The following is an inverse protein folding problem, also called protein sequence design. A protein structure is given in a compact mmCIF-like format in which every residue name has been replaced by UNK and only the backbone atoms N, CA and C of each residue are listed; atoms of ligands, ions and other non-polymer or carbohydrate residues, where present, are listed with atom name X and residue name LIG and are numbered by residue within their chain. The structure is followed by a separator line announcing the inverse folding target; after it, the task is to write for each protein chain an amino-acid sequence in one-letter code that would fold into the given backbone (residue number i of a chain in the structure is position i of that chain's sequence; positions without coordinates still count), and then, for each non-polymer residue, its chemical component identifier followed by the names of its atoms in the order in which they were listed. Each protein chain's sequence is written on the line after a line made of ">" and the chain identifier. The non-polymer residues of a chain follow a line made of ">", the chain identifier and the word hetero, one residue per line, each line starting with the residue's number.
data_IF_955135929727
#
_entry.id   IF_955135929727
#
_cell.length_a   1.000
_cell.length_b   1.000
_cell.length_c   1.000
_cell.angle_alpha   90.00
_cell.angle_beta   90.00
_cell.angle_gamma   90.00
#
_symmetry.space_group_name_H-M   'P 1'
#
loop_
_entity.id
_entity.type
_entity.pdbx_description
1 polymer ?
#
# COMPACT_ATOMS: atom_id res chain seq x y z
N UNK A 1 -10.72 -16.20 2.66
CA UNK A 1 -9.54 -16.51 3.62
C UNK A 1 -8.06 -16.38 2.78
N UNK A 2 -7.20 -15.35 3.38
CA UNK A 2 -6.03 -15.16 2.64
C UNK A 2 -5.07 -16.17 3.19
N UNK A 3 -4.77 -16.94 2.15
CA UNK A 3 -3.90 -17.89 2.40
C UNK A 3 -2.19 -17.82 2.27
N UNK A 4 -1.22 -18.23 3.05
CA UNK A 4 -0.12 -17.46 3.07
C UNK A 4 0.88 -18.65 2.55
N UNK A 5 1.94 -18.13 2.09
CA UNK A 5 2.98 -19.36 1.64
C UNK A 5 4.42 -19.38 2.56
N UNK A 6 5.43 -19.98 2.46
CA UNK A 6 6.78 -19.67 2.68
C UNK A 6 7.46 -19.38 1.26
N UNK A 7 8.56 -18.16 1.95
CA UNK A 7 9.26 -17.62 0.67
C UNK A 7 9.96 -18.77 -0.29
N UNK A 8 10.30 -19.70 0.08
CA UNK A 8 11.11 -21.43 -0.48
C UNK A 8 9.99 -21.87 -1.65
N UNK A 9 8.63 -21.59 -0.84
CA UNK A 9 7.39 -21.90 -1.77
C UNK A 9 6.99 -21.52 -2.86
N UNK A 10 7.21 -20.03 -2.45
CA UNK A 10 6.93 -18.55 -3.72
C UNK A 10 7.75 -18.87 -4.83
N UNK A 11 8.80 -19.29 -4.39
CA UNK A 11 10.01 -19.82 -5.89
C UNK A 11 9.57 -20.57 -6.15
N UNK A 12 9.14 -22.23 -5.81
CA UNK A 12 9.20 -22.68 -6.03
C UNK A 12 7.54 -22.83 -6.72
N UNK A 13 6.72 -22.18 -6.68
CA UNK A 13 5.55 -22.02 -7.50
C UNK A 13 5.79 -21.27 -8.80
N UNK A 14 6.61 -20.16 -8.69
CA UNK A 14 7.22 -19.37 -9.62
C UNK A 14 8.02 -20.02 -10.84
N UNK A 15 8.69 -20.97 -10.81
CA UNK A 15 9.44 -21.91 -11.00
C UNK A 15 9.22 -22.66 -11.97
N UNK A 16 8.06 -23.53 -11.29
CA UNK A 16 6.89 -24.46 -11.99
C UNK A 16 6.20 -23.55 -13.01
N UNK A 17 5.62 -22.57 -12.68
CA UNK A 17 5.08 -21.96 -13.87
C UNK A 17 5.93 -21.37 -15.07
N UNK A 18 6.85 -20.90 -14.69
CA UNK A 18 8.26 -20.45 -15.16
C UNK A 18 9.64 -20.83 -15.85
N UNK A 19 9.32 -22.49 -16.32
CA UNK A 19 10.13 -23.00 -16.14
C UNK A 19 11.91 -23.01 -17.06
N UNK A 20 12.93 -22.59 -16.26
CA UNK A 20 14.24 -22.00 -17.25
C UNK A 20 14.43 -20.60 -17.43
N UNK A 21 13.51 -19.65 -16.79
CA UNK A 21 13.68 -17.93 -17.10
C UNK A 21 14.22 -17.93 -15.91
N UNK A 22 15.95 -17.44 -15.94
CA UNK A 22 16.75 -17.36 -14.90
C UNK A 22 16.45 -16.32 -14.09
N UNK A 23 15.63 -15.18 -14.99
CA UNK A 23 15.11 -13.89 -14.52
C UNK A 23 13.96 -13.93 -13.36
N UNK A 24 13.45 -15.11 -12.96
CA UNK A 24 12.26 -15.18 -12.44
C UNK A 24 12.23 -15.30 -10.83
N UNK A 25 13.25 -15.21 -10.33
CA UNK A 25 14.04 -15.59 -9.01
C UNK A 25 14.24 -14.10 -8.41
N UNK A 26 15.18 -12.98 -9.74
CA UNK A 26 15.34 -11.91 -9.10
C UNK A 26 14.38 -11.03 -8.88
N UNK A 27 13.31 -11.52 -10.35
CA UNK A 27 11.72 -10.83 -10.68
C UNK A 27 11.11 -10.65 -9.28
N UNK A 28 10.82 -11.97 -8.82
CA UNK A 28 10.29 -11.74 -7.75
C UNK A 28 10.48 -11.30 -6.53
N UNK A 29 11.86 -11.50 -6.13
CA UNK A 29 12.59 -10.77 -5.01
C UNK A 29 12.21 -9.72 -5.07
N UNK A 30 12.52 -8.56 -6.24
CA UNK A 30 11.99 -7.41 -6.82
C UNK A 30 10.55 -7.23 -6.27
N UNK A 31 9.85 -7.84 -6.97
CA UNK A 31 8.52 -7.18 -7.13
C UNK A 31 7.71 -7.53 -4.80
N UNK A 32 8.52 -8.37 -4.24
CA UNK A 32 8.19 -8.69 -3.14
C UNK A 32 8.44 -7.42 -2.59
N UNK A 33 10.15 -6.90 -2.63
CA UNK A 33 10.78 -5.80 -2.00
C UNK A 33 9.78 -4.22 -2.75
N UNK A 34 9.56 -4.22 -3.91
CA UNK A 34 8.88 -3.16 -4.37
C UNK A 34 7.43 -3.07 -3.71
N UNK A 35 7.23 -4.40 -3.07
CA UNK A 35 5.29 -4.02 -2.13
C UNK A 35 4.48 -4.76 -2.98
N UNK A 36 4.73 -4.84 -4.28
CA UNK A 36 3.86 -5.81 -5.51
C UNK A 36 3.35 -7.10 -4.87
N UNK A 37 4.02 -7.66 -3.93
CA UNK A 37 3.00 -9.11 -3.14
C UNK A 37 3.70 -8.85 -1.93
N UNK A 38 2.40 -8.93 -1.12
CA UNK A 38 2.48 -8.84 0.40
C UNK A 38 3.21 -9.66 1.25
N UNK A 39 4.24 -9.24 2.15
CA UNK A 39 5.03 -9.87 3.25
C UNK A 39 4.60 -10.34 4.61
N UNK A 40 4.76 -11.14 5.30
CA UNK A 40 4.55 -10.92 6.43
C UNK A 40 5.48 -11.88 7.26
N UNK A 41 6.19 -11.36 8.39
CA UNK A 41 7.21 -11.82 9.28
C UNK A 41 8.35 -11.49 8.20
N UNK A 42 9.51 -11.11 8.90
CA UNK A 42 10.66 -10.51 8.51
C UNK A 42 11.24 -9.43 9.20
N UNK A 43 12.35 -9.46 8.96
CA UNK A 43 13.13 -7.88 10.24
C UNK A 43 12.85 -7.14 10.22
N UNK A 44 11.61 -6.48 11.08
CA UNK A 44 11.89 -5.12 11.76
C UNK A 44 13.01 -4.17 12.36
N UNK A 45 13.43 -3.99 11.44
CA UNK A 45 14.94 -2.70 12.07
C UNK A 45 13.88 -2.46 12.98
N UNK A 46 14.17 -2.96 14.61
CA UNK A 46 14.11 -2.19 15.65
C UNK A 46 14.58 -0.74 15.22
N UNK A 47 13.45 -0.17 15.18
CA UNK A 47 13.66 1.63 15.41
C UNK A 47 14.63 1.93 16.73
N UNK A 48 16.16 1.86 16.66
CA UNK A 48 16.39 1.94 17.37
C UNK A 48 16.04 3.37 18.78
N UNK A 49 15.78 3.06 19.70
CA UNK A 49 15.53 3.75 21.24
C UNK A 49 15.79 2.73 21.91
N UNK A 50 15.26 1.71 22.12
CA UNK A 50 14.59 1.04 23.75
C UNK A 50 15.96 -0.38 23.96
N UNK A 51 17.06 0.23 24.62
CA UNK A 51 17.89 -0.54 25.26
C UNK A 51 18.44 -2.29 24.90
N UNK A 52 19.54 -1.82 24.11
CA UNK A 52 20.45 -3.00 24.10
C UNK A 52 21.28 -3.08 25.32
N UNK A 53 20.96 -4.13 26.15
CA UNK A 53 22.31 -4.82 27.46
C UNK A 53 23.65 -4.68 26.37
N UNK A 54 24.33 -4.25 27.08
CA UNK A 54 25.87 -4.11 26.61
C UNK A 54 26.62 -5.66 26.76
N UNK A 55 26.14 -6.24 25.95
CA UNK A 55 26.99 -7.70 25.66
C UNK A 55 28.16 -7.72 25.04
N UNK A 56 29.55 -8.19 25.75
CA UNK A 56 31.29 -8.27 25.39
C UNK A 56 30.81 -7.94 24.18
N UNK A 57 31.98 -7.19 23.31
CA UNK A 57 32.84 -7.70 21.73
C UNK A 57 32.74 -9.12 21.88
N UNK A 58 31.51 -9.72 20.63
CA UNK A 58 31.92 -11.21 20.72
C UNK A 58 30.56 -12.48 20.85
N UNK A 59 29.78 -11.27 22.11
CA UNK A 59 28.91 -12.55 22.35
C UNK A 59 27.21 -12.00 21.08
N UNK A 60 26.94 -12.55 20.38
CA UNK A 60 25.99 -12.74 20.61
C UNK A 60 24.72 -13.45 21.54
N UNK A 61 23.51 -12.70 21.98
CA UNK A 61 23.17 -13.26 23.00
C UNK A 61 21.93 -14.95 22.23
N UNK A 62 21.84 -16.10 22.83
CA UNK A 62 21.13 -17.08 22.17
C UNK A 62 19.72 -16.86 22.55
N UNK A 63 18.96 -16.25 21.33
CA UNK A 63 17.93 -15.89 21.39
C UNK A 63 17.18 -14.45 21.55
N UNK A 64 17.40 -13.68 20.66
CA UNK A 64 16.98 -12.31 20.42
C UNK A 64 16.86 -12.28 18.40
N UNK A 65 17.16 -13.22 17.41
CA UNK A 65 16.43 -13.81 16.05
C UNK A 65 14.83 -14.45 16.03
N UNK A 66 13.60 -13.77 16.39
CA UNK A 66 12.47 -14.55 15.89
C UNK A 66 12.93 -14.86 14.10
N UNK A 67 13.08 -15.94 14.13
CA UNK A 67 13.34 -16.36 12.51
C UNK A 67 12.21 -17.03 12.41
N UNK A 68 11.04 -16.02 11.90
CA UNK A 68 9.76 -16.30 11.30
C UNK A 68 10.10 -16.03 10.66
N UNK A 69 9.74 -17.12 9.63
CA UNK A 69 10.38 -17.85 7.83
C UNK A 69 8.78 -16.43 7.25
N UNK A 70 9.65 -15.24 6.66
CA UNK A 70 9.25 -14.68 5.72
C UNK A 70 7.69 -15.20 4.79
N UNK A 71 6.73 -14.83 5.30
CA UNK A 71 5.32 -15.57 4.43
C UNK A 71 4.95 -14.70 3.70
N UNK A 72 4.57 -15.25 2.14
CA UNK A 72 4.28 -14.43 1.40
C UNK A 72 2.66 -14.57 0.90
N UNK A 73 1.98 -13.87 0.50
CA UNK A 73 0.89 -13.65 0.22
C UNK A 73 0.53 -14.13 -0.95
N UNK A 74 -0.36 -15.45 -0.70
CA UNK A 74 -0.49 -16.76 -1.83
C UNK A 74 -0.99 -15.78 -2.94
N UNK A 75 -2.50 -14.44 -3.00
CA UNK A 75 -3.26 -13.98 -3.87
C UNK A 75 -2.20 -13.55 -4.53
N UNK A 76 -1.60 -12.60 -4.15
CA UNK A 76 -0.83 -11.47 -4.72
C UNK A 76 0.13 -12.61 -5.29
N UNK A 77 0.68 -13.42 -5.15
CA UNK A 77 1.70 -13.88 -5.70
C UNK A 77 1.13 -14.55 -6.66
N UNK A 78 0.12 -14.85 -6.93
CA UNK A 78 -0.40 -15.64 -7.99
C UNK A 78 -1.10 -14.65 -9.45
N UNK A 79 -1.34 -13.21 -8.49
CA UNK A 79 -2.14 -12.30 -9.35
C UNK A 79 -0.90 -11.91 -9.92
N UNK A 80 0.53 -11.66 -9.51
CA UNK A 80 1.98 -11.31 -10.15
C UNK A 80 1.83 -12.27 -11.28
N UNK A 81 2.09 -13.26 -10.96
CA UNK A 81 2.50 -14.72 -11.97
C UNK A 81 1.62 -14.77 -12.86
N UNK A 82 0.45 -14.27 -13.06
CA UNK A 82 -0.56 -14.13 -14.06
C UNK A 82 -0.59 -12.93 -15.16
N UNK A 83 -0.30 -11.96 -14.29
CA UNK A 83 0.66 -10.80 -15.05
C UNK A 83 1.53 -10.85 -15.95
N UNK A 84 3.04 -11.18 -14.87
CA UNK A 84 3.91 -11.73 -15.95
C UNK A 84 4.00 -12.61 -17.56
N UNK A 85 2.99 -13.85 -17.19
CA UNK A 85 2.72 -14.64 -18.33
C UNK A 85 1.68 -14.18 -19.35
N UNK A 86 1.46 -12.54 -19.18
CA UNK A 86 0.25 -12.36 -19.97
C UNK A 86 -0.76 -12.96 -20.25
N UNK A 87 -1.61 -13.85 -19.34
CA UNK A 87 -2.53 -14.64 -19.06
C UNK A 87 -3.73 -13.55 -18.53
N UNK A 88 -3.22 -12.38 -18.47
CA UNK A 88 -4.53 -11.41 -17.32
C UNK A 88 -5.89 -11.80 -18.53
N UNK A 89 -6.88 -12.72 -18.01
CA UNK A 89 -7.98 -12.10 -18.22
C UNK A 89 -7.80 -10.64 -17.51
N UNK A 90 -8.66 -9.75 -18.02
CA UNK A 90 -8.35 -8.27 -17.52
C UNK A 90 -9.49 -8.68 -16.07
N UNK A 91 -8.25 -8.82 -15.06
CA UNK A 91 -8.50 -8.16 -13.50
C UNK A 91 -7.92 -7.32 -12.99
N UNK A 92 -8.98 -6.54 -13.57
CA UNK A 92 -8.79 -5.00 -13.60
C UNK A 92 -8.92 -4.34 -12.22
N UNK A 93 -7.82 -4.84 -11.83
CA UNK A 93 -6.69 -4.46 -10.14
C UNK A 93 -6.27 -3.22 -10.38
N UNK A 94 -7.27 -2.28 -11.30
CA UNK A 94 -6.61 -0.89 -11.33
C UNK A 94 -7.95 0.03 -11.21
N UNK A 95 -7.69 0.74 -10.32
CA UNK A 95 -8.91 1.57 -9.35
C UNK A 95 -9.49 0.09 -8.48
N UNK A 96 -9.10 -0.05 -6.86
CA UNK A 96 -10.27 0.22 -5.19
C UNK A 96 -10.79 1.18 -6.14
N UNK A 97 -12.54 0.93 -5.74
CA UNK A 97 -13.26 2.20 -6.33
C UNK A 97 -12.65 4.04 -5.94
N UNK A 98 -12.32 4.62 -7.10
CA UNK A 98 -12.34 5.90 -6.89
C UNK A 98 -13.87 6.59 -6.53
N UNK A 99 -14.54 5.59 -5.79
CA UNK A 99 -15.98 6.15 -5.90
C UNK A 99 -15.91 7.71 -4.30
N UNK A 100 -15.36 7.27 -3.44
CA UNK A 100 -14.72 8.83 -2.99
C UNK A 100 -14.63 10.05 -3.78
N UNK A 101 -13.68 10.23 -4.75
CA UNK A 101 -13.82 11.00 -5.37
C UNK A 101 -14.56 11.67 -6.21
N UNK A 102 -15.41 10.36 -6.83
CA UNK A 102 -16.86 10.65 -7.53
C UNK A 102 -17.62 11.16 -6.71
N UNK A 103 -17.98 10.50 -5.41
CA UNK A 103 -18.97 11.43 -4.40
C UNK A 103 -18.43 12.17 -3.77
N UNK A 104 -16.97 13.01 -3.75
CA UNK A 104 -16.62 14.03 -3.37
C UNK A 104 -17.11 14.93 -4.37
N UNK A 105 -17.32 14.74 -5.50
CA UNK A 105 -17.48 15.52 -7.07
C UNK A 105 -18.04 16.83 -6.24
N UNK A 106 -19.27 16.39 -6.35
CA UNK A 106 -20.30 17.35 -6.05
C UNK A 106 -20.41 18.59 -4.92
N UNK A 107 -19.70 18.17 -3.74
CA UNK A 107 -18.96 18.82 -2.94
C UNK A 107 -17.71 19.57 -3.17
N UNK A 108 -17.03 19.44 -4.19
CA UNK A 108 -15.83 19.97 -4.40
C UNK A 108 -16.79 21.68 -5.53
N UNK A 109 -17.99 21.43 -6.10
CA UNK A 109 -18.62 22.37 -6.54
C UNK A 109 -19.37 23.56 -5.65
N UNK A 110 -19.61 22.68 -4.27
CA UNK A 110 -20.22 23.41 -3.03
C UNK A 110 -19.24 24.29 -3.15
N UNK A 111 -17.83 23.91 -2.84
CA UNK A 111 -16.51 24.83 -2.56
C UNK A 111 -16.22 25.64 -3.39
N UNK A 112 -16.56 25.57 -4.21
CA UNK A 112 -16.01 27.04 -5.67
C UNK A 112 -16.26 28.30 -5.04
N UNK A 113 -17.80 28.42 -5.28
CA UNK A 113 -18.21 29.82 -4.76
C UNK A 113 -17.60 29.90 -3.51
N UNK A 114 -17.33 29.56 -2.43
CA UNK A 114 -16.30 29.81 -1.31
C UNK A 114 -15.42 30.06 -1.39
N UNK A 115 -14.46 29.31 -2.13
CA UNK A 115 -13.31 29.99 -2.65
C UNK A 115 -12.96 31.14 -3.81
N UNK A 116 -13.76 31.36 -4.65
CA UNK A 116 -14.00 32.34 -5.31
C UNK A 116 -13.79 33.68 -4.41
N UNK A 117 -15.00 33.33 -3.83
CA UNK A 117 -15.53 34.11 -2.71
C UNK A 117 -14.30 34.72 -1.42
N UNK A 118 -12.63 34.29 -1.72
CA UNK A 118 -11.53 34.78 -1.00
C UNK A 118 -11.23 33.58 0.59
N UNK A 119 -11.88 32.38 0.03
CA UNK A 119 -11.73 31.44 1.82
C UNK A 119 -10.54 30.71 0.81
N UNK A 120 -10.35 30.07 1.76
CA UNK A 120 -8.91 29.45 1.67
C UNK A 120 -9.71 27.95 1.02
N UNK A 121 -9.30 27.27 0.21
CA UNK A 121 -9.53 25.57 -0.01
C UNK A 121 -9.48 25.05 1.07
N UNK A 122 -9.03 24.70 2.58
CA UNK A 122 -8.69 23.91 3.46
C UNK A 122 -10.12 24.63 4.47
N UNK A 123 -10.08 25.86 4.15
CA UNK A 123 -11.13 26.53 5.02
C UNK A 123 -12.87 26.08 4.24
N UNK A 124 -12.85 26.29 3.41
CA UNK A 124 -14.04 25.72 2.99
C UNK A 124 -14.26 24.21 2.35
N UNK A 125 -12.95 23.77 2.80
CA UNK A 125 -13.36 21.99 2.91
C UNK A 125 -13.89 21.91 4.06
N UNK A 126 -13.70 22.63 5.19
CA UNK A 126 -14.33 21.93 6.61
C UNK A 126 -15.89 22.37 6.60
N UNK A 127 -16.41 23.08 5.89
CA UNK A 127 -18.16 23.37 5.85
C UNK A 127 -18.53 21.79 5.00
N UNK A 128 -17.98 21.16 4.25
CA UNK A 128 -18.50 20.35 3.70
C UNK A 128 -17.95 18.85 4.36
N UNK A 129 -17.30 18.69 5.23
CA UNK A 129 -16.19 17.37 5.83
C UNK A 129 -17.73 16.66 6.44
N UNK A 130 -18.66 17.10 7.18
CA UNK A 130 -19.56 16.13 7.85
C UNK A 130 -20.40 15.32 6.45
N UNK A 131 -20.90 16.22 5.45
CA UNK A 131 -21.55 16.08 3.97
C UNK A 131 -20.44 15.01 3.42
N UNK A 132 -18.87 14.94 3.08
CA UNK A 132 -17.96 14.10 2.75
C UNK A 132 -18.43 12.46 3.15
N UNK A 133 -18.83 11.75 2.32
CA UNK A 133 -18.95 10.20 2.42
C UNK A 133 -17.54 9.18 3.12
N UNK A 134 -17.71 8.33 3.49
CA UNK A 134 -16.90 7.64 3.87
C UNK A 134 -16.16 7.70 5.49
N UNK A 135 -15.91 6.23 5.58
CA UNK A 135 -14.92 5.95 6.96
C UNK A 135 -13.65 6.99 7.65
N UNK A 136 -13.59 7.62 8.38
CA UNK A 136 -12.32 8.31 8.86
C UNK A 136 -12.59 9.76 9.73
N UNK A 137 -11.34 10.48 9.68
CA UNK A 137 -11.21 11.22 10.78
C UNK A 137 -11.66 12.48 10.36
N UNK A 138 -12.44 13.44 10.75
CA UNK A 138 -12.44 15.04 9.94
C UNK A 138 -11.41 15.34 9.13
N UNK A 139 -10.20 15.19 10.18
CA UNK A 139 -9.33 15.80 9.24
C UNK A 139 -8.50 14.84 7.73
N UNK A 140 -8.82 13.91 7.79
CA UNK A 140 -8.72 13.24 6.55
C UNK A 140 -9.42 13.25 5.16
N UNK A 141 -10.73 13.37 5.34
CA UNK A 141 -12.28 14.26 5.08
C UNK A 141 -11.77 15.32 4.20
N UNK A 142 -11.28 16.41 5.11
CA UNK A 142 -10.92 17.94 5.27
C UNK A 142 -9.82 17.72 3.47
N UNK A 143 -8.64 16.89 3.77
CA UNK A 143 -7.12 16.61 3.28
C UNK A 143 -7.68 16.35 1.77
N UNK A 144 -8.55 15.47 1.64
CA UNK A 144 -9.19 14.58 0.61
C UNK A 144 -9.64 15.78 -0.37
N UNK A 145 -11.02 16.43 0.29
CA UNK A 145 -12.03 17.33 -0.50
C UNK A 145 -10.88 18.51 -0.85
N UNK A 146 -9.88 19.08 -0.22
CA UNK A 146 -8.59 20.11 -0.72
C UNK A 146 -7.71 19.17 -1.63
N UNK A 147 -7.46 18.44 -1.68
CA UNK A 147 -6.44 17.99 -2.98
C UNK A 147 -7.18 17.35 -4.25
N UNK A 148 -8.90 17.08 -3.72
CA UNK A 148 -9.80 17.12 -4.79
C UNK A 148 -10.31 18.42 -5.38
N UNK A 149 -10.41 19.48 -5.16
CA UNK A 149 -10.23 21.09 -5.50
C UNK A 149 -8.94 21.56 -6.05
N UNK A 150 -7.76 21.44 -5.65
CA UNK A 150 -6.98 21.53 -6.02
C UNK A 150 -6.14 20.85 -7.50
N UNK A 151 -6.59 19.62 -7.95
CA UNK A 151 -6.62 18.75 -8.70
C UNK A 151 -7.48 19.37 -9.99
N UNK A 152 -8.95 19.67 -9.37
CA UNK A 152 -10.09 19.94 -10.81
C UNK A 152 -9.30 21.77 -10.97
N UNK A 153 -9.29 22.36 -10.10
CA UNK A 153 -9.39 23.97 -10.71
C UNK A 153 -7.61 24.41 -10.39
N UNK A 154 -6.33 23.48 -10.11
CA UNK A 154 -5.26 24.09 -10.28
C UNK A 154 -4.75 24.70 -9.15
N UNK A 155 -5.36 25.70 -8.17
CA UNK A 155 -4.90 25.97 -7.28
C UNK A 155 -4.47 25.40 -6.05
N UNK A 156 -2.95 25.65 -5.80
CA UNK A 156 -2.41 25.52 -4.60
C UNK A 156 -2.39 25.92 -3.72
#
# INVERSE_FOLDING_TARGET
>A
MSEWCSEAEAFARAEIRFPGVSSIRPALAYAIDAGQIAKRGGRRAKRRLDFIPILSPGENAPGYWDDRAVEINIRDLEHWLQKMAGTSEKASGKNADRSFTTADAPLVEKMRPHVQGGMSPSAAALLFVDEATGGGETVSKQRRLQRAYSKVYGVT
#
